data_IF_050504346890
#
_entry.id   IF_050504346890
#
_cell.length_a   1.000
_cell.length_b   1.000
_cell.length_c   1.000
_cell.angle_alpha   90.00
_cell.angle_beta   90.00
_cell.angle_gamma   90.00
#
_symmetry.space_group_name_H-M   'P 1'
#
loop_
_entity.id
_entity.type
_entity.pdbx_description
1 polymer ?
#
# COMPACT_ATOMS: atom_id res chain seq x y z
N UNK A 1 7.97 -6.18 -47.21
CA UNK A 1 8.03 -5.95 -45.48
C UNK A 1 7.25 -6.72 -44.10
N UNK A 2 6.31 -7.58 -45.09
CA UNK A 2 5.24 -8.35 -44.29
C UNK A 2 6.27 -9.50 -43.68
N UNK A 3 7.25 -10.12 -44.47
CA UNK A 3 8.01 -11.17 -43.80
C UNK A 3 9.29 -11.11 -42.61
N UNK A 4 9.35 -10.34 -42.88
CA UNK A 4 10.49 -10.06 -41.68
C UNK A 4 10.22 -10.09 -40.33
N UNK A 5 8.26 -9.12 -40.39
CA UNK A 5 7.85 -9.18 -38.77
C UNK A 5 7.23 -10.50 -38.24
N UNK A 6 6.69 -10.95 -39.34
CA UNK A 6 6.30 -13.02 -38.99
C UNK A 6 7.28 -13.44 -38.29
N UNK A 7 8.85 -13.25 -38.84
CA UNK A 7 10.05 -14.28 -38.78
C UNK A 7 10.71 -13.94 -36.98
N UNK A 8 10.59 -12.49 -36.71
CA UNK A 8 10.64 -11.90 -35.41
C UNK A 8 9.54 -12.32 -34.43
N UNK A 9 8.58 -12.23 -34.60
CA UNK A 9 7.40 -12.50 -33.61
C UNK A 9 7.40 -14.15 -33.33
N UNK A 10 7.72 -14.92 -34.26
CA UNK A 10 7.71 -16.35 -34.23
C UNK A 10 9.74 -17.12 -33.52
N UNK A 11 10.49 -15.89 -33.47
CA UNK A 11 11.66 -16.19 -33.20
C UNK A 11 11.43 -15.65 -31.70
N UNK A 12 10.93 -14.36 -31.33
CA UNK A 12 10.37 -14.18 -29.96
C UNK A 12 9.54 -15.55 -29.12
N UNK A 13 8.45 -16.00 -29.40
CA UNK A 13 7.82 -16.54 -29.35
C UNK A 13 8.73 -17.90 -29.12
N UNK A 14 9.52 -18.61 -30.28
CA UNK A 14 10.44 -19.51 -29.61
C UNK A 14 10.79 -19.84 -28.60
N UNK A 15 12.06 -18.15 -28.47
CA UNK A 15 12.81 -18.11 -27.45
C UNK A 15 11.68 -17.69 -26.26
N UNK A 16 9.88 -17.16 -26.24
CA UNK A 16 9.76 -17.34 -24.68
C UNK A 16 9.51 -18.76 -24.23
N UNK A 17 9.26 -19.46 -25.21
CA UNK A 17 8.68 -20.51 -24.80
C UNK A 17 10.01 -21.33 -24.21
N UNK A 18 11.70 -21.32 -24.93
CA UNK A 18 12.22 -21.92 -24.14
C UNK A 18 13.08 -21.33 -22.98
N UNK A 19 12.90 -20.03 -22.60
CA UNK A 19 12.92 -19.59 -21.46
C UNK A 19 11.55 -19.76 -20.48
N UNK A 20 10.55 -20.01 -20.78
CA UNK A 20 9.55 -20.41 -20.01
C UNK A 20 9.67 -22.17 -19.26
N UNK A 21 10.09 -22.68 -20.38
CA UNK A 21 10.81 -24.05 -19.84
C UNK A 21 12.05 -24.28 -19.06
N UNK A 22 13.10 -22.69 -19.59
CA UNK A 22 14.16 -22.87 -18.87
C UNK A 22 13.93 -22.15 -17.15
N UNK A 23 13.32 -21.50 -16.93
CA UNK A 23 12.24 -20.79 -15.83
C UNK A 23 12.20 -21.48 -14.91
N UNK A 24 10.88 -22.87 -15.60
CA UNK A 24 10.09 -24.07 -14.99
C UNK A 24 10.91 -25.17 -14.27
N UNK A 25 12.22 -25.18 -14.77
CA UNK A 25 13.42 -26.36 -14.55
C UNK A 25 14.09 -25.55 -13.35
N UNK A 26 14.22 -24.02 -13.22
CA UNK A 26 14.87 -23.29 -12.75
C UNK A 26 13.53 -22.95 -11.18
N UNK A 27 12.75 -23.59 -11.32
CA UNK A 27 12.05 -23.54 -9.86
C UNK A 27 11.67 -24.72 -9.82
N UNK A 28 11.81 -26.30 -10.32
CA UNK A 28 11.72 -26.99 -9.49
C UNK A 28 12.66 -27.18 -8.77
N UNK A 29 12.15 -27.64 -7.25
CA UNK A 29 13.35 -27.66 -6.09
C UNK A 29 14.24 -28.58 -6.30
N UNK A 30 15.57 -27.75 -6.28
CA UNK A 30 16.63 -28.77 -6.11
C UNK A 30 16.06 -30.09 -5.30
N UNK A 31 15.91 -31.35 -5.45
CA UNK A 31 16.32 -32.20 -4.78
C UNK A 31 17.92 -32.51 -3.96
N UNK A 32 18.28 -31.64 -3.37
CA UNK A 32 19.43 -31.64 -2.81
C UNK A 32 19.41 -32.83 -2.56
N UNK A 33 21.08 -33.72 -3.16
CA UNK A 33 21.46 -34.74 -2.22
C UNK A 33 21.31 -34.58 -0.86
N UNK A 34 21.20 -35.68 -0.56
CA UNK A 34 21.10 -35.42 1.16
C UNK A 34 22.61 -35.21 1.66
N UNK A 35 23.67 -35.69 1.09
CA UNK A 35 25.03 -34.92 0.98
C UNK A 35 25.92 -33.59 0.93
N UNK A 36 24.65 -32.64 -0.46
CA UNK A 36 24.70 -31.29 -0.44
C UNK A 36 24.42 -30.65 0.36
N UNK A 37 22.71 -30.76 1.12
CA UNK A 37 22.31 -30.51 2.21
C UNK A 37 23.00 -30.61 3.59
N UNK A 38 23.34 -31.50 3.80
CA UNK A 38 24.63 -31.54 5.05
C UNK A 38 25.55 -30.52 5.23
N UNK A 39 26.12 -30.82 3.82
CA UNK A 39 27.46 -29.77 3.84
C UNK A 39 27.11 -28.02 3.63
N UNK A 40 25.89 -27.87 2.85
CA UNK A 40 25.28 -26.65 3.53
C UNK A 40 25.03 -25.88 4.45
N UNK A 41 24.36 -27.20 5.36
CA UNK A 41 23.66 -26.75 6.55
C UNK A 41 24.88 -26.34 7.50
N UNK A 42 26.17 -27.51 7.39
CA UNK A 42 27.68 -26.89 7.91
C UNK A 42 27.83 -25.53 8.07
N UNK A 43 27.59 -24.65 7.03
CA UNK A 43 27.58 -23.05 6.61
C UNK A 43 26.21 -21.62 7.48
N UNK A 44 25.26 -22.90 8.06
CA UNK A 44 24.31 -22.24 8.37
C UNK A 44 24.21 -21.71 9.97
N UNK A 45 23.97 -21.07 10.15
CA UNK A 45 23.74 -20.75 11.34
C UNK A 45 22.87 -21.29 12.60
N UNK A 46 23.62 -21.20 14.08
CA UNK A 46 22.60 -22.40 14.70
C UNK A 46 21.15 -22.14 14.99
N UNK A 47 20.73 -20.68 15.04
CA UNK A 47 19.09 -20.57 15.13
C UNK A 47 18.46 -20.46 13.76
N UNK A 48 19.14 -20.82 12.69
CA UNK A 48 18.49 -20.73 11.33
C UNK A 48 18.07 -22.52 11.08
N UNK A 49 18.88 -22.97 11.65
CA UNK A 49 18.53 -25.05 11.49
C UNK A 49 18.06 -25.36 12.67
N UNK A 50 17.61 -24.88 13.96
CA UNK A 50 16.54 -25.04 14.75
C UNK A 50 15.36 -24.57 14.49
N UNK A 51 15.31 -23.11 13.56
CA UNK A 51 13.91 -22.66 13.14
C UNK A 51 13.42 -23.60 12.07
N UNK A 52 14.46 -24.29 11.18
CA UNK A 52 13.81 -25.04 10.09
C UNK A 52 13.30 -26.47 11.09
N UNK A 53 14.03 -26.96 11.78
CA UNK A 53 13.74 -28.30 12.25
C UNK A 53 12.60 -27.98 13.02
N UNK A 54 12.36 -26.67 14.10
CA UNK A 54 10.96 -26.43 14.68
C UNK A 54 9.68 -26.33 13.44
N UNK A 55 9.90 -25.05 12.27
CA UNK A 55 8.94 -25.38 11.50
C UNK A 55 8.48 -26.56 11.07
N UNK A 56 9.58 -27.85 10.66
CA UNK A 56 9.18 -29.03 10.15
C UNK A 56 8.34 -29.63 11.28
N UNK A 57 8.60 -29.73 12.49
CA UNK A 57 7.90 -30.09 13.32
C UNK A 57 7.05 -29.46 13.67
N UNK A 58 6.50 -28.53 13.64
CA UNK A 58 5.16 -28.14 13.56
C UNK A 58 4.29 -28.55 12.55
N UNK A 59 4.88 -28.67 11.10
CA UNK A 59 3.90 -29.07 10.27
C UNK A 59 3.44 -30.79 10.82
N UNK A 60 4.63 -31.62 11.38
CA UNK A 60 4.26 -32.79 11.70
C UNK A 60 3.38 -32.93 12.52
N UNK A 61 3.07 -31.88 13.59
CA UNK A 61 2.32 -31.84 14.24
C UNK A 61 0.70 -31.57 13.84
N UNK A 62 0.65 -30.81 12.85
CA UNK A 62 -0.56 -30.66 12.73
C UNK A 62 -1.31 -31.55 11.53
N UNK A 63 -0.22 -32.15 11.20
CA UNK A 63 -0.76 -33.11 10.10
C UNK A 63 -0.90 -34.58 11.26
N UNK A 64 -0.33 -34.62 12.03
CA UNK A 64 -0.82 -35.69 12.84
C UNK A 64 -1.72 -35.87 13.68
N UNK A 65 -2.80 -33.93 13.67
CA UNK A 65 -3.66 -33.89 14.68
C UNK A 65 -5.21 -33.84 14.06
N UNK A 66 -5.15 -33.99 12.32
CA UNK A 66 -6.41 -34.08 11.23
C UNK A 66 -5.61 -35.03 10.23
N UNK A 67 -6.61 -36.16 10.18
CA UNK A 67 -6.35 -37.45 9.49
C UNK A 67 -7.19 -37.38 7.72
N UNK A 68 -8.09 -36.01 7.50
CA UNK A 68 -8.74 -35.82 6.08
C UNK A 68 -8.63 -34.34 6.09
N UNK A 69 -8.44 -33.47 6.57
CA UNK A 69 -8.34 -32.16 5.89
C UNK A 69 -7.47 -31.10 7.02
N UNK A 70 -6.43 -30.80 6.80
CA UNK A 70 -5.90 -30.01 7.79
C UNK A 70 -6.10 -28.38 7.83
N UNK A 71 -7.15 -27.75 8.89
CA UNK A 71 -7.48 -26.69 8.92
C UNK A 71 -6.35 -26.60 10.18
N UNK A 72 -5.22 -25.38 9.66
CA UNK A 72 -4.43 -24.79 10.30
C UNK A 72 -5.30 -24.01 11.48
N UNK A 73 -4.85 -23.91 12.89
CA UNK A 73 -5.35 -23.02 13.86
C UNK A 73 -5.00 -21.76 13.58
N UNK A 74 -5.29 -20.51 14.42
CA UNK A 74 -4.54 -19.14 14.25
C UNK A 74 -3.30 -18.90 15.08
N UNK A 75 -3.31 -20.27 15.71
CA UNK A 75 -1.88 -20.12 16.93
C UNK A 75 -1.08 -20.94 15.85
N UNK A 76 -1.30 -21.93 15.21
CA UNK A 76 -0.13 -22.90 14.08
C UNK A 76 0.17 -21.43 13.05
N UNK A 77 -0.82 -20.94 12.11
CA UNK A 77 -0.91 -19.98 11.29
C UNK A 77 -0.03 -18.94 12.11
N UNK A 78 0.29 -18.29 13.59
CA UNK A 78 1.33 -17.22 14.17
C UNK A 78 2.53 -17.92 14.10
N UNK A 79 2.59 -19.19 14.30
CA UNK A 79 3.92 -19.91 14.52
C UNK A 79 4.49 -20.25 13.15
N UNK A 80 4.05 -20.70 12.78
CA UNK A 80 4.46 -20.90 10.98
C UNK A 80 5.01 -19.45 10.79
N UNK A 81 4.04 -18.49 10.46
CA UNK A 81 4.68 -17.49 10.05
C UNK A 81 5.99 -16.64 10.90
N UNK A 82 5.99 -16.57 12.15
CA UNK A 82 7.41 -16.27 12.50
C UNK A 82 8.76 -17.54 12.60
N UNK A 83 8.43 -18.31 12.48
CA UNK A 83 9.46 -19.57 12.66
C UNK A 83 9.91 -19.33 10.69
N UNK A 84 8.77 -18.78 9.53
CA UNK A 84 9.36 -18.50 8.38
C UNK A 84 10.25 -17.33 8.30
N UNK A 85 10.15 -16.91 9.13
CA UNK A 85 10.82 -15.51 9.07
C UNK A 85 11.95 -15.64 10.01
N UNK A 86 12.39 -16.68 10.41
CA UNK A 86 13.40 -16.97 10.96
C UNK A 86 14.30 -17.93 10.10
N UNK A 87 13.74 -18.61 9.55
CA UNK A 87 14.36 -19.44 8.28
C UNK A 87 14.83 -19.09 7.03
N UNK A 88 15.51 -18.50 6.58
CA UNK A 88 16.05 -18.35 5.22
C UNK A 88 15.62 -18.63 3.75
N UNK A 89 15.62 -20.14 3.96
CA UNK A 89 15.17 -20.96 3.14
C UNK A 89 13.95 -21.59 3.32
N UNK A 90 12.72 -20.95 4.25
CA UNK A 90 11.52 -21.34 4.11
C UNK A 90 10.53 -21.81 3.39
N UNK A 91 10.77 -21.32 2.33
CA UNK A 91 10.54 -21.56 0.93
C UNK A 91 9.91 -23.01 0.46
N UNK A 92 11.41 -23.34 0.86
CA UNK A 92 12.03 -25.29 0.83
C UNK A 92 11.70 -25.40 1.86
N UNK A 93 11.17 -25.15 3.06
CA UNK A 93 10.78 -26.33 4.06
C UNK A 93 9.45 -26.62 4.13
N UNK A 94 8.42 -25.71 3.26
CA UNK A 94 6.99 -25.71 3.44
C UNK A 94 6.27 -26.95 2.25
N UNK A 95 6.01 -27.54 2.92
CA UNK A 95 5.39 -28.95 2.18
C UNK A 95 3.70 -28.68 2.44
N UNK A 96 3.53 -28.52 3.89
CA UNK A 96 1.65 -28.74 3.68
C UNK A 96 1.35 -27.29 3.41
N UNK A 97 1.75 -26.45 3.61
CA UNK A 97 0.89 -25.19 3.00
C UNK A 97 1.77 -24.30 2.01
N UNK A 98 1.22 -24.10 0.82
CA UNK A 98 1.25 -23.18 0.07
C UNK A 98 1.90 -21.81 0.59
N UNK A 99 3.33 -21.56 0.09
CA UNK A 99 3.96 -20.43 0.11
C UNK A 99 3.32 -18.86 -0.18
N UNK A 100 2.16 -18.87 -0.97
CA UNK A 100 0.94 -17.44 -1.32
C UNK A 100 0.43 -17.04 0.42
N UNK A 101 -0.35 -18.51 0.77
CA UNK A 101 -0.88 -18.60 1.95
C UNK A 101 -0.03 -18.60 3.05
N UNK A 102 0.88 -18.92 3.45
CA UNK A 102 1.91 -18.33 4.46
C UNK A 102 1.73 -17.13 4.05
N UNK A 103 2.40 -16.24 3.35
CA UNK A 103 2.35 -15.11 2.86
C UNK A 103 1.35 -14.09 3.10
N UNK A 104 -0.33 -14.24 2.82
CA UNK A 104 -1.62 -13.93 3.20
C UNK A 104 -1.84 -13.46 4.87
N UNK A 105 -1.00 -14.98 5.50
CA UNK A 105 -1.20 -15.02 6.91
C UNK A 105 -0.04 -13.60 7.59
N UNK A 106 0.72 -13.72 7.14
CA UNK A 106 2.06 -12.51 7.63
C UNK A 106 1.37 -11.25 7.03
N UNK A 107 1.17 -11.00 5.88
CA UNK A 107 0.23 -9.58 5.62
C UNK A 107 -0.92 -9.37 6.30
N UNK A 108 -1.83 -10.15 7.22
CA UNK A 108 -2.62 -10.58 7.73
C UNK A 108 -2.06 -9.94 9.32
N UNK A 109 -1.37 -10.87 9.56
CA UNK A 109 -0.74 -10.25 10.79
C UNK A 109 -0.31 -8.83 11.30
N UNK A 110 0.72 -8.76 9.82
CA UNK A 110 1.19 -7.55 9.59
C UNK A 110 -0.05 -5.97 10.41
N UNK A 111 -1.18 -6.40 9.24
CA UNK A 111 -2.47 -5.34 9.21
C UNK A 111 -3.08 -5.25 11.01
N UNK A 112 -3.34 -6.74 11.18
CA UNK A 112 -3.72 -6.97 12.85
C UNK A 112 -2.57 -5.74 14.23
N UNK A 113 -1.25 -5.95 13.51
CA UNK A 113 -0.85 -5.60 14.72
C UNK A 113 -0.50 -4.17 14.27
N UNK A 114 -0.40 -3.21 13.14
CA UNK A 114 -0.35 -2.01 12.25
C UNK A 114 -1.60 -1.89 12.95
N UNK A 115 -3.08 -2.37 13.13
CA UNK A 115 -4.33 -1.80 13.13
C UNK A 115 -4.37 -1.77 15.00
N UNK A 116 -3.65 -2.54 15.87
CA UNK A 116 -3.39 -2.25 17.48
C UNK A 116 -2.90 -1.37 17.72
N UNK A 117 -1.34 -0.97 17.29
CA UNK A 117 -0.38 0.00 17.14
C UNK A 117 -0.96 1.54 16.65
N UNK A 118 -1.38 1.62 15.39
CA UNK A 118 -2.00 2.69 15.13
C UNK A 118 -3.38 3.28 15.88
N UNK A 119 -4.09 2.26 16.90
CA UNK A 119 -5.66 2.62 17.71
C UNK A 119 -4.67 3.44 18.76
N UNK A 120 -4.97 4.56 18.42
CA UNK A 120 -5.10 5.96 19.15
C UNK A 120 -5.46 6.09 20.80
N UNK A 121 -4.97 5.66 21.45
CA UNK A 121 -5.38 5.27 23.18
C UNK A 121 -6.56 6.59 23.30
N UNK A 122 -7.89 6.67 23.36
CA UNK A 122 -8.91 7.33 23.56
C UNK A 122 -8.68 8.08 24.65
N UNK A 123 -8.11 9.29 23.91
CA UNK A 123 -7.29 10.33 25.68
C UNK A 123 -8.33 10.91 26.17
N UNK A 124 -8.39 10.66 27.14
CA UNK A 124 -9.92 11.46 28.15
C UNK A 124 -9.68 12.82 27.70
N UNK A 125 -11.04 13.68 27.80
CA UNK A 125 -11.02 14.73 27.17
C UNK A 125 -10.94 15.76 28.36
N UNK A 126 -9.41 16.68 27.82
CA UNK A 126 -9.02 17.92 28.80
C UNK A 126 -9.34 18.54 29.56
N UNK A 127 -10.74 18.80 29.02
CA UNK A 127 -12.10 19.71 29.24
C UNK A 127 -13.21 18.90 29.92
N UNK A 128 -13.62 19.55 31.20
CA UNK A 128 -15.07 19.33 31.70
C UNK A 128 -16.10 19.04 30.86
N UNK A 129 -16.63 17.99 30.89
CA UNK A 129 -17.57 17.46 30.40
C UNK A 129 -19.27 18.40 29.93
N UNK A 130 -19.42 19.36 31.30
CA UNK A 130 -20.21 20.58 31.16
C UNK A 130 -19.38 22.05 29.69
N UNK A 131 -18.19 21.58 29.95
CA UNK A 131 -17.98 23.11 28.75
C UNK A 131 -17.34 22.37 27.83
N UNK A 132 -17.41 21.02 27.55
CA UNK A 132 -17.84 20.65 25.82
C UNK A 132 -18.95 20.42 26.19
N UNK A 133 -19.96 20.09 26.21
CA UNK A 133 -21.82 20.18 26.23
C UNK A 133 -22.22 21.87 25.97
N UNK A 134 -21.86 22.76 26.51
CA UNK A 134 -21.80 24.41 26.34
C UNK A 134 -21.25 24.13 25.15
N UNK A 135 -20.16 24.12 24.50
CA UNK A 135 -19.51 24.65 23.23
C UNK A 135 -20.36 23.63 22.22
N UNK A 136 -21.12 22.34 22.35
CA UNK A 136 -22.26 21.41 21.45
C UNK A 136 -23.23 22.11 20.90
N UNK A 137 -23.81 22.49 22.20
CA UNK A 137 -25.35 23.60 22.51
C UNK A 137 -24.98 24.66 21.54
N UNK A 138 -23.75 25.53 21.82
CA UNK A 138 -23.97 27.05 21.19
C UNK A 138 -23.74 26.24 19.72
N UNK A 139 -22.62 25.36 19.13
CA UNK A 139 -21.94 24.98 17.38
C UNK A 139 -23.63 24.60 17.11
N UNK A 140 -24.54 23.91 18.07
CA UNK A 140 -25.71 23.21 17.17
C UNK A 140 -27.31 24.39 17.09
N UNK A 141 -27.12 25.39 18.16
CA UNK A 141 -27.95 26.54 17.96
C UNK A 141 -27.72 27.42 16.90
N UNK A 142 -26.47 27.71 17.00
CA UNK A 142 -25.38 28.52 16.18
C UNK A 142 -25.02 28.04 14.84
N UNK A 143 -25.36 27.55 13.78
CA UNK A 143 -25.27 26.99 12.99
C UNK A 143 -24.08 27.79 11.72
N UNK A 144 -24.40 29.55 12.03
CA UNK A 144 -23.65 30.35 11.28
C UNK A 144 -21.99 30.78 12.01
N UNK A 145 -22.53 30.67 12.99
CA UNK A 145 -21.17 31.07 14.09
C UNK A 145 -19.74 30.05 13.67
N UNK A 146 -18.57 30.54 13.64
CA UNK A 146 -17.43 30.22 13.37
C UNK A 146 -16.70 29.83 14.73
N UNK A 147 -15.66 29.01 14.94
CA UNK A 147 -14.86 28.53 16.36
C UNK A 147 -14.33 29.81 16.85
N UNK A 148 -13.75 30.97 16.15
CA UNK A 148 -13.16 32.41 16.34
C UNK A 148 -14.63 32.85 17.38
N UNK A 149 -16.07 32.95 17.12
CA UNK A 149 -16.87 33.76 17.74
C UNK A 149 -17.54 32.67 18.61
N UNK A 150 -17.81 31.78 18.74
CA UNK A 150 -18.01 30.68 19.76
C UNK A 150 -16.71 31.35 21.00
N UNK A 151 -15.10 31.24 20.54
CA UNK A 151 -14.69 31.25 21.17
C UNK A 151 -14.47 33.03 22.04
N UNK A 152 -14.96 34.28 21.45
CA UNK A 152 -15.21 35.33 22.28
C UNK A 152 -16.83 35.30 22.52
N UNK A 153 -17.75 33.96 22.40
CA UNK A 153 -18.84 34.57 23.54
C UNK A 153 -18.64 33.68 24.76
N UNK A 154 -17.71 32.04 24.95
CA UNK A 154 -16.85 31.92 25.70
C UNK A 154 -15.63 32.60 26.55
N UNK A 155 -15.51 33.39 25.73
CA UNK A 155 -14.71 34.45 26.68
C UNK A 155 -15.13 35.14 27.69
N UNK A 156 -16.53 35.51 27.14
CA UNK A 156 -17.09 36.54 27.92
C UNK A 156 -17.48 35.90 29.38
N UNK A 157 -17.27 34.09 29.31
CA UNK A 157 -17.93 33.75 31.02
C UNK A 157 -16.55 33.39 31.33
N UNK A 158 -15.82 34.12 31.09
CA UNK A 158 -13.89 33.60 31.65
C UNK A 158 -13.80 32.10 30.95
N UNK A 159 -14.18 31.65 29.87
CA UNK A 159 -14.20 30.20 29.74
C UNK A 159 -13.07 30.00 28.56
N UNK A 160 -11.74 30.13 28.89
CA UNK A 160 -10.55 30.04 28.24
C UNK A 160 -10.40 28.03 27.77
N UNK A 161 -11.16 28.83 26.39
CA UNK A 161 -10.46 27.52 25.30
C UNK A 161 -9.93 27.78 23.58
N UNK A 162 -8.74 26.50 23.56
CA UNK A 162 -8.39 27.25 22.40
C UNK A 162 -9.34 26.93 21.22
N UNK A 163 -9.41 27.70 19.79
CA UNK A 163 -9.63 27.18 18.97
C UNK A 163 -10.07 26.15 17.98
N UNK A 164 -8.88 25.20 18.59
CA UNK A 164 -8.37 23.87 18.33
C UNK A 164 -9.89 23.17 18.78
N UNK A 165 -9.90 23.08 20.02
CA UNK A 165 -10.74 22.39 21.19
C UNK A 165 -11.96 22.80 20.86
N UNK A 166 -12.45 24.17 20.53
CA UNK A 166 -13.53 24.32 20.04
C UNK A 166 -13.92 23.47 18.38
N UNK A 167 -13.40 23.86 17.48
CA UNK A 167 -13.88 23.18 16.37
C UNK A 167 -13.57 21.46 16.36
N UNK A 168 -13.12 21.00 17.67
CA UNK A 168 -12.86 19.50 17.74
C UNK A 168 -14.46 18.93 17.95
N UNK A 169 -14.74 19.91 18.85
CA UNK A 169 -16.02 19.44 19.46
C UNK A 169 -17.53 20.20 18.41
N UNK A 170 -17.56 21.11 17.89
CA UNK A 170 -18.11 21.89 16.99
C UNK A 170 -18.08 20.79 15.72
N UNK A 171 -17.35 19.91 15.16
CA UNK A 171 -17.53 19.09 14.09
C UNK A 171 -18.20 17.98 14.68
N UNK A 172 -18.18 17.57 15.77
CA UNK A 172 -19.57 16.72 16.27
C UNK A 172 -20.55 17.05 16.37
N UNK A 173 -20.98 18.14 16.47
CA UNK A 173 -22.56 18.49 16.99
C UNK A 173 -23.30 18.54 15.75
N UNK A 174 -22.43 19.39 14.67
CA UNK A 174 -22.82 19.84 12.95
C UNK A 174 -23.02 18.30 12.20
N UNK A 175 -24.30 18.40 12.19
CA UNK A 175 -24.46 17.44 11.31
C UNK A 175 -23.92 17.24 9.73
N UNK A 176 -23.43 16.21 9.51
CA UNK A 176 -22.18 16.59 8.49
C UNK A 176 -23.21 16.99 7.46
N UNK A 177 -23.08 18.45 6.38
CA UNK A 177 -23.63 18.82 5.65
C UNK A 177 -24.01 17.49 4.90
N UNK A 178 -25.05 17.38 3.99
CA UNK A 178 -24.88 16.38 2.69
C UNK A 178 -23.96 16.72 2.19
N UNK A 179 -22.86 15.28 1.35
CA UNK A 179 -21.53 15.39 1.08
C UNK A 179 -21.97 16.33 -0.26
N UNK A 180 -20.82 16.97 0.04
CA UNK A 180 -20.71 17.66 -2.19
C UNK A 180 -20.76 16.44 -2.59
N UNK A 181 -20.82 16.77 -3.82
CA UNK A 181 -20.61 15.57 -4.90
C UNK A 181 -19.49 14.80 -4.44
N UNK A 182 -20.06 13.46 -4.89
CA UNK A 182 -19.23 12.12 -4.10
C UNK A 182 -17.89 12.14 -5.36
N UNK A 183 -16.98 11.91 -4.59
CA UNK A 183 -15.74 12.01 -5.42
C UNK A 183 -15.80 11.42 -6.95
N UNK A 184 -16.36 10.23 -6.64
CA UNK A 184 -17.09 9.43 -7.91
C UNK A 184 -17.76 10.14 -9.03
N UNK A 185 -18.58 10.98 -8.82
CA UNK A 185 -19.66 11.81 -9.53
C UNK A 185 -18.75 13.11 -9.63
N UNK A 186 -17.92 13.65 -9.34
CA UNK A 186 -16.86 14.61 -9.56
C UNK A 186 -15.97 14.29 -10.67
N UNK A 187 -15.42 13.37 -10.47
CA UNK A 187 -14.37 12.60 -11.66
C UNK A 187 -15.07 12.58 -12.81
N UNK A 188 -16.72 12.00 -12.64
CA UNK A 188 -17.30 11.41 -13.99
C UNK A 188 -17.49 12.53 -14.35
N UNK A 189 -17.82 13.79 -13.89
CA UNK A 189 -18.02 14.91 -14.35
C UNK A 189 -17.42 15.74 -14.90
N UNK A 190 -15.87 15.77 -14.45
CA UNK A 190 -14.84 16.68 -14.72
C UNK A 190 -13.69 16.11 -15.56
N UNK A 191 -13.93 14.69 -15.43
CA UNK A 191 -12.44 13.75 -15.91
C UNK A 191 -12.11 14.03 -17.53
N UNK A 192 -13.11 14.74 -18.34
CA UNK A 192 -12.62 15.24 -19.69
C UNK A 192 -12.04 16.63 -19.53
N UNK A 193 -12.22 17.76 -18.39
CA UNK A 193 -11.67 19.10 -17.68
C UNK A 193 -10.18 18.71 -17.12
N UNK A 194 -9.68 17.49 -16.86
CA UNK A 194 -9.04 17.31 -15.45
C UNK A 194 -7.36 16.11 -16.30
N UNK A 195 -6.85 16.83 -16.20
CA UNK A 195 -5.42 16.16 -16.27
C UNK A 195 -4.49 16.10 -15.29
N UNK A 196 -4.44 14.94 -15.53
CA UNK A 196 -3.18 14.28 -14.09
C UNK A 196 -1.76 14.36 -14.39
N UNK A 197 -0.88 14.79 -13.42
CA UNK A 197 0.70 14.80 -13.88
C UNK A 197 1.15 14.01 -12.79
N UNK A 198 1.94 13.03 -12.69
CA UNK A 198 2.85 12.26 -12.07
C UNK A 198 4.28 12.04 -12.62
N UNK A 199 4.86 11.40 -11.96
CA UNK A 199 6.52 11.19 -11.65
C UNK A 199 6.88 9.93 -11.72
N UNK A 200 7.19 8.73 -12.84
CA UNK A 200 7.29 7.39 -12.81
C UNK A 200 9.17 7.42 -12.36
N UNK A 201 9.90 7.08 -11.08
CA UNK A 201 10.96 6.45 -11.20
C UNK A 201 11.03 5.48 -12.23
N UNK A 202 12.41 5.72 -13.26
CA UNK A 202 12.76 4.52 -13.87
C UNK A 202 14.04 4.27 -13.75
N UNK A 203 14.96 3.42 -13.58
CA UNK A 203 16.14 3.19 -13.82
C UNK A 203 17.42 2.70 -14.76
N UNK A 204 18.72 3.54 -15.16
CA UNK A 204 18.80 3.44 -16.42
C UNK A 204 19.88 1.88 -16.28
N UNK A 205 20.77 1.78 -17.67
CA UNK A 205 21.44 0.61 -17.66
C UNK A 205 22.70 0.97 -16.16
N UNK A 206 22.93 1.73 -15.74
CA UNK A 206 23.79 1.87 -14.51
C UNK A 206 23.08 2.15 -13.81
N UNK A 207 21.57 1.88 -13.39
CA UNK A 207 21.45 2.09 -12.20
C UNK A 207 20.87 2.76 -11.07
N UNK A 208 21.21 4.03 -12.61
CA UNK A 208 20.57 5.73 -11.58
C UNK A 208 19.39 6.07 -11.83
N UNK A 209 19.28 6.81 -11.20
CA UNK A 209 17.18 6.84 -11.40
C UNK A 209 16.82 7.81 -12.10
N UNK A 210 16.05 7.81 -13.07
CA UNK A 210 15.50 8.46 -14.51
C UNK A 210 14.28 9.23 -13.93
N UNK A 211 13.82 10.30 -13.99
CA UNK A 211 12.23 10.63 -13.53
C UNK A 211 11.24 10.77 -15.07
N UNK A 212 10.48 9.76 -15.16
CA UNK A 212 9.52 10.27 -16.30
C UNK A 212 8.26 10.71 -15.57
N UNK A 213 8.49 12.27 -16.40
CA UNK A 213 7.08 12.99 -16.37
C UNK A 213 6.48 12.58 -17.27
N UNK A 214 4.77 12.20 -16.99
CA UNK A 214 3.66 12.13 -18.05
C UNK A 214 2.70 13.20 -17.49
N UNK A 215 1.64 13.68 -18.23
CA UNK A 215 0.56 14.01 -18.36
C UNK A 215 -0.75 13.40 -19.44
N UNK A 216 -1.65 12.86 -18.16
CA UNK A 216 -2.48 12.02 -18.96
C UNK A 216 -3.86 12.99 -19.10
N UNK A 217 -4.82 13.14 -20.02
CA UNK A 217 -6.21 12.74 -19.27
C UNK A 217 -6.90 12.23 -18.99
N UNK A 218 -7.79 12.64 -17.76
CA UNK A 218 -8.58 11.30 -16.69
C UNK A 218 -9.46 10.68 -17.69
N UNK A 219 -10.49 11.09 -18.44
CA UNK A 219 -11.24 10.56 -19.03
C UNK A 219 -10.70 9.28 -20.15
N UNK A 220 -9.98 9.64 -20.89
CA UNK A 220 -9.60 9.33 -22.16
C UNK A 220 -8.36 8.19 -21.80
N UNK A 221 -7.54 8.37 -20.78
CA UNK A 221 -6.28 7.50 -20.21
C UNK A 221 -5.11 7.72 -21.43
N UNK A 222 -5.11 8.93 -22.32
CA UNK A 222 -4.71 9.19 -23.59
C UNK A 222 -3.36 9.73 -22.70
N UNK A 223 -2.12 9.58 -23.21
CA UNK A 223 -0.84 10.37 -22.71
C UNK A 223 -0.76 11.59 -23.78
N UNK A 224 -0.98 12.84 -22.81
CA UNK A 224 -0.41 14.06 -23.59
C UNK A 224 0.85 14.47 -23.63
N UNK A 225 1.82 14.34 -22.98
CA UNK A 225 3.21 14.63 -22.94
C UNK A 225 3.95 13.84 -22.05
N UNK A 226 5.07 13.63 -22.35
CA UNK A 226 5.97 12.77 -21.59
C UNK A 226 7.49 13.19 -22.04
N UNK A 227 7.76 13.48 -21.16
CA UNK A 227 9.58 14.20 -20.73
C UNK A 227 10.45 13.11 -19.89
N UNK A 228 11.62 13.37 -19.98
CA UNK A 228 12.31 12.45 -18.76
C UNK A 228 13.59 13.07 -18.39
N UNK A 229 13.50 13.18 -17.01
CA UNK A 229 14.83 14.28 -16.47
C UNK A 229 15.77 13.07 -15.15
N UNK A 230 16.63 14.03 -14.89
CA UNK A 230 17.54 12.89 -14.00
C UNK A 230 17.16 13.95 -12.48
N UNK A 231 16.96 15.21 -12.94
CA UNK A 231 16.43 15.88 -11.54
C UNK A 231 15.22 17.12 -12.26
N UNK A 232 14.49 16.17 -11.67
CA UNK A 232 12.93 17.22 -11.66
C UNK A 232 12.87 18.52 -10.24
N UNK A 233 13.03 19.40 -11.35
CA UNK A 233 13.01 20.87 -10.90
C UNK A 233 11.91 21.51 -11.32
N UNK A 234 11.56 22.48 -10.39
CA UNK A 234 9.86 23.44 -10.41
C UNK A 234 10.36 24.06 -11.99
N UNK A 235 11.56 24.45 -11.97
CA UNK A 235 11.29 25.55 -13.28
C UNK A 235 11.62 24.38 -14.26
N UNK A 236 12.17 23.32 -14.57
CA UNK A 236 11.81 22.31 -15.52
C UNK A 236 10.24 21.68 -15.42
N UNK A 237 9.64 21.35 -14.63
CA UNK A 237 8.26 21.42 -14.75
C UNK A 237 7.63 22.25 -15.52
N UNK A 238 7.82 23.43 -14.68
CA UNK A 238 6.88 24.27 -15.33
C UNK A 238 7.14 24.96 -16.85
N UNK A 239 8.38 24.20 -17.55
CA UNK A 239 8.58 24.29 -18.70
C UNK A 239 7.89 23.02 -19.50
N UNK A 240 7.53 21.81 -18.98
CA UNK A 240 6.90 20.53 -19.28
C UNK A 240 5.50 21.45 -19.38
N UNK A 241 4.80 21.83 -18.35
CA UNK A 241 3.57 22.22 -18.69
C UNK A 241 3.36 23.20 -19.87
N UNK A 242 4.56 24.05 -19.94
CA UNK A 242 3.99 24.60 -20.91
C UNK A 242 4.08 24.25 -22.65
N UNK A 243 4.84 23.46 -22.68
CA UNK A 243 5.45 22.09 -23.71
C UNK A 243 3.70 21.44 -23.36
N UNK A 244 3.21 21.20 -22.87
CA UNK A 244 1.50 19.94 -23.05
C UNK A 244 0.50 20.66 -23.42
N UNK A 245 0.39 22.44 -23.65
CA UNK A 245 -0.30 23.18 -24.10
C UNK A 245 0.37 23.78 -25.60
N UNK A 246 0.76 23.10 -26.53
CA UNK A 246 0.60 23.88 -27.98
C UNK A 246 -0.29 24.32 -28.40
N UNK A 247 -0.62 25.54 -28.97
CA UNK A 247 -1.31 25.76 -29.33
C UNK A 247 -2.97 26.22 -29.00
N UNK A 248 -2.85 26.62 -27.58
CA UNK A 248 -4.40 27.03 -26.77
C UNK A 248 -4.67 25.46 -26.50
N UNK A 249 -4.52 24.25 -26.80
CA UNK A 249 -5.12 22.96 -26.49
C UNK A 249 -5.05 23.31 -24.69
N UNK A 250 -6.00 23.24 -24.31
CA UNK A 250 -6.68 23.44 -22.61
C UNK A 250 -7.25 22.51 -22.57
N UNK A 251 -7.45 21.70 -21.17
CA UNK A 251 -8.69 20.81 -20.61
C UNK A 251 -9.87 22.08 -21.19
N UNK A 252 -10.51 21.73 -21.73
CA UNK A 252 -11.93 22.67 -21.68
C UNK A 252 -12.69 22.78 -20.00
N UNK A 253 -12.30 24.10 -19.66
CA UNK A 253 -12.80 23.98 -18.14
C UNK A 253 -14.17 24.86 -18.11
#
# INVERSE_FOLDING_TARGET
>A
MLCVFSLIKQCVSLSFHLLQERALRWIKPVTTSFVLGTLADLTRGKAELLAETALLRQQLIILRRQVKHPVCRNTDRLLLVLLARMARTWKQTLFLVQPETLLRWHRELFRIFWKRKSKVHARKPRLSPERISLIKEMAAHNRLWGAERIRGELLKLDIRVSKRTIQKYMRHSRSKRPSGQNWRTFLRNHAAEVWACDFLQVTDLFFRPLFAFFIIELQSRKVIHVNVTRSPTDPWVAQQLREATPYGQTPNI
#
